data_IF_407506249915
#
_entry.id   IF_407506249915
#
_cell.length_a   1.000
_cell.length_b   1.000
_cell.length_c   1.000
_cell.angle_alpha   90.00
_cell.angle_beta   90.00
_cell.angle_gamma   90.00
#
_symmetry.space_group_name_H-M   'P 1'
#
loop_
_entity.id
_entity.type
_entity.pdbx_description
1 polymer ?
#
# COMPACT_ATOMS: atom_id res chain seq x y z
N UNK A 1 2.96 -8.14 -19.66
CA UNK A 1 3.95 -7.07 -19.15
C UNK A 1 3.37 -5.89 -19.68
N UNK A 2 2.93 -5.45 -20.92
CA UNK A 2 2.37 -4.10 -20.97
C UNK A 2 1.34 -3.65 -20.15
N UNK A 3 0.59 -4.26 -19.71
CA UNK A 3 -0.56 -4.10 -19.28
C UNK A 3 -0.68 -4.56 -17.88
N UNK A 4 0.29 -4.92 -16.91
CA UNK A 4 0.27 -5.73 -15.62
C UNK A 4 -0.27 -4.22 -14.35
N UNK A 5 0.41 -3.02 -14.73
CA UNK A 5 0.29 -1.94 -13.82
C UNK A 5 -1.39 -1.80 -14.51
N UNK A 6 -1.73 -1.53 -15.26
CA UNK A 6 -3.22 -1.45 -15.84
C UNK A 6 -4.05 -2.15 -15.24
N UNK A 7 -3.60 -3.48 -15.33
CA UNK A 7 -4.55 -4.82 -15.01
C UNK A 7 -4.73 -4.45 -13.35
N UNK A 8 -3.27 -4.17 -12.33
CA UNK A 8 -3.67 -3.97 -11.33
C UNK A 8 -4.25 -2.97 -10.59
N UNK A 9 -4.11 -2.04 -11.37
CA UNK A 9 -4.86 -1.03 -11.02
C UNK A 9 -6.22 -1.02 -10.98
N UNK A 10 -6.64 -1.54 -12.18
CA UNK A 10 -8.35 -1.53 -11.91
C UNK A 10 -8.68 -3.00 -11.10
N UNK A 11 -7.85 -4.40 -11.09
CA UNK A 11 -8.29 -4.87 -10.15
C UNK A 11 -8.30 -4.84 -8.78
N UNK A 12 -7.76 -3.82 -8.35
CA UNK A 12 -7.47 -2.90 -6.82
C UNK A 12 -9.13 -2.14 -6.83
N UNK A 13 -9.25 -1.50 -7.94
CA UNK A 13 -10.00 -0.19 -7.64
C UNK A 13 -11.20 -0.52 -7.90
N UNK A 14 -11.68 -1.83 -8.47
CA UNK A 14 -12.89 -2.19 -8.72
C UNK A 14 -13.83 -2.47 -7.80
N UNK A 15 -12.75 -3.10 -6.62
CA UNK A 15 -13.86 -3.88 -5.54
C UNK A 15 -14.15 -2.47 -4.49
N UNK A 16 -13.05 -1.66 -4.18
CA UNK A 16 -12.60 0.02 -3.69
C UNK A 16 -13.77 0.47 -4.06
N UNK A 17 -14.01 0.66 -5.50
CA UNK A 17 -15.06 2.00 -6.05
C UNK A 17 -16.72 0.82 -5.02
N UNK A 18 -16.87 0.07 -5.97
CA UNK A 18 -18.18 -0.82 -5.81
C UNK A 18 -18.58 -0.77 -4.06
N UNK A 19 -17.72 -0.65 -3.04
CA UNK A 19 -18.03 -0.55 -1.55
C UNK A 19 -18.75 1.35 -1.34
N UNK A 20 -18.31 2.01 -2.77
CA UNK A 20 -18.90 3.32 -2.42
C UNK A 20 -19.48 4.21 -3.61
N UNK A 21 -20.77 2.86 -4.18
CA UNK A 21 -21.27 3.50 -5.55
C UNK A 21 -21.91 4.69 -5.43
N UNK A 22 -21.93 5.49 -4.77
CA UNK A 22 -23.22 6.87 -4.70
C UNK A 22 -21.88 7.86 -5.56
N UNK A 23 -20.26 7.70 -5.40
CA UNK A 23 -19.96 8.11 -6.48
C UNK A 23 -18.98 7.86 -7.41
N UNK A 24 -19.14 9.03 -8.60
CA UNK A 24 -18.92 8.71 -9.58
C UNK A 24 -17.18 8.00 -9.80
N UNK A 25 -16.73 8.23 -10.95
CA UNK A 25 -15.18 7.88 -10.63
C UNK A 25 -14.14 8.71 -10.81
N UNK A 26 -14.52 10.25 -10.90
CA UNK A 26 -13.73 11.18 -10.70
C UNK A 26 -13.83 11.51 -9.24
N UNK A 27 -14.67 11.19 -9.15
CA UNK A 27 -14.74 11.74 -7.32
C UNK A 27 -13.98 10.90 -6.29
N UNK A 28 -14.44 9.35 -6.43
CA UNK A 28 -13.76 8.48 -5.94
C UNK A 28 -12.30 8.55 -6.24
N UNK A 29 -11.90 9.03 -7.27
CA UNK A 29 -10.32 8.94 -7.69
C UNK A 29 -9.90 10.82 -6.84
N UNK A 30 -10.88 11.68 -6.71
CA UNK A 30 -10.41 12.60 -5.57
C UNK A 30 -10.14 12.29 -4.36
N UNK A 31 -11.66 11.21 -3.49
CA UNK A 31 -11.39 11.01 -2.45
C UNK A 31 -9.95 10.12 -1.89
N UNK A 32 -9.86 9.10 -2.72
CA UNK A 32 -8.43 8.73 -2.42
C UNK A 32 -7.28 9.31 -2.42
N UNK A 33 -6.88 10.36 -3.38
CA UNK A 33 -6.35 11.26 -3.62
C UNK A 33 -6.01 12.10 -2.37
N UNK A 34 -7.23 12.63 -1.69
CA UNK A 34 -7.09 13.27 -0.81
C UNK A 34 -6.77 12.15 0.51
N UNK A 35 -7.48 11.06 0.86
CA UNK A 35 -6.82 9.67 1.95
C UNK A 35 -5.45 9.75 1.65
N UNK A 36 -4.78 10.04 0.46
CA UNK A 36 -3.25 9.31 0.36
C UNK A 36 -2.74 10.80 0.78
N UNK A 37 -3.37 11.80 1.27
CA UNK A 37 -2.40 12.66 1.65
C UNK A 37 -1.93 13.66 0.57
N UNK A 38 -2.43 13.27 -1.00
CA UNK A 38 -2.15 13.94 -2.14
C UNK A 38 -2.81 15.52 -2.21
N UNK A 39 -1.61 16.29 -2.32
CA UNK A 39 -2.73 17.99 -1.71
C UNK A 39 -2.52 18.62 -3.55
N UNK A 40 -2.02 17.91 -4.54
CA UNK A 40 -1.79 18.38 -6.05
C UNK A 40 -3.20 18.29 -6.60
N UNK A 41 -2.82 18.50 -7.90
CA UNK A 41 -4.26 18.95 -8.75
C UNK A 41 -4.19 17.85 -9.53
N UNK A 42 -5.76 17.10 -9.64
CA UNK A 42 -6.05 15.56 -10.01
C UNK A 42 -5.68 15.02 -11.23
N UNK A 43 -5.21 16.27 -12.35
CA UNK A 43 -3.85 15.67 -13.39
C UNK A 43 -3.11 15.34 -13.32
N UNK A 44 -1.97 15.62 -11.85
CA UNK A 44 -0.88 14.97 -11.55
C UNK A 44 -0.89 13.88 -10.57
N UNK A 45 -2.14 13.14 -10.58
CA UNK A 45 -2.35 11.88 -9.81
C UNK A 45 -1.74 10.80 -10.51
N UNK A 46 -0.81 10.27 -10.36
CA UNK A 46 -0.14 8.92 -11.09
C UNK A 46 -0.47 7.77 -10.37
N UNK A 47 -0.75 6.77 -11.48
CA UNK A 47 -1.68 5.42 -10.80
C UNK A 47 -0.71 4.34 -10.06
N UNK A 48 0.57 5.51 -9.35
CA UNK A 48 1.77 4.56 -8.47
C UNK A 48 0.87 4.90 -7.10
N UNK A 49 0.69 6.22 -6.77
CA UNK A 49 -0.07 6.54 -6.07
C UNK A 49 -1.54 6.03 -5.60
N UNK A 50 -2.28 5.78 -6.56
CA UNK A 50 -3.06 5.31 -6.26
C UNK A 50 -3.15 3.32 -6.23
N UNK A 51 -2.36 2.71 -6.30
CA UNK A 51 -2.10 1.23 -6.86
C UNK A 51 -1.37 1.22 -5.04
N UNK A 52 -0.68 2.39 -4.72
CA UNK A 52 0.13 2.43 -3.02
C UNK A 52 -1.04 2.55 -2.44
N UNK A 53 -1.47 3.58 -2.18
CA UNK A 53 -3.20 3.82 -1.40
C UNK A 53 -4.15 2.74 -1.27
N UNK A 54 -4.58 2.09 -2.80
CA UNK A 54 -5.11 0.63 -2.93
C UNK A 54 -4.68 -0.28 -1.97
N UNK A 55 -3.44 -0.60 -2.14
CA UNK A 55 -3.19 -1.87 -1.89
C UNK A 55 -2.98 -1.36 0.46
N UNK A 56 -2.40 -0.39 0.76
CA UNK A 56 -2.77 0.28 2.08
C UNK A 56 -3.93 0.36 2.61
N UNK A 57 -4.92 0.80 1.76
CA UNK A 57 -6.83 0.95 2.41
C UNK A 57 -6.92 0.09 3.42
N UNK A 58 -6.85 -1.13 3.38
CA UNK A 58 -7.33 -1.96 4.19
C UNK A 58 -6.32 -2.88 4.91
N UNK A 59 -5.46 -2.46 4.68
CA UNK A 59 -3.64 -3.13 5.47
C UNK A 59 -4.53 -2.37 7.06
N UNK A 60 -4.43 -3.06 8.01
CA UNK A 60 -4.21 -2.54 9.56
C UNK A 60 -2.80 -1.44 9.72
N UNK A 61 -3.00 -0.69 10.70
CA UNK A 61 -1.67 0.21 10.29
C UNK A 61 -0.40 -0.71 11.21
N UNK A 62 -0.35 -1.62 12.15
CA UNK A 62 0.61 -2.26 12.48
C UNK A 62 0.84 -3.33 11.25
N UNK A 63 0.46 -3.47 9.90
CA UNK A 63 0.53 -4.72 9.38
C UNK A 63 2.15 -4.43 8.88
N UNK A 64 2.80 -5.42 9.10
CA UNK A 64 4.44 -5.50 8.56
C UNK A 64 4.08 -5.25 6.76
N UNK A 65 4.66 -3.97 6.33
CA UNK A 65 5.07 -3.78 4.55
C UNK A 65 5.58 -4.79 4.23
N UNK A 66 4.29 -5.57 3.28
CA UNK A 66 4.87 -6.42 2.64
C UNK A 66 5.97 -6.73 1.53
N UNK A 67 7.15 -7.86 2.21
CA UNK A 67 8.45 -7.58 1.50
C UNK A 67 9.78 -6.94 2.86
N UNK A 68 9.16 -6.49 3.66
CA UNK A 68 9.86 -6.10 4.67
C UNK A 68 9.69 -6.94 5.82
N UNK A 69 8.95 -8.18 5.69
CA UNK A 69 8.61 -8.95 6.73
C UNK A 69 9.81 -10.17 6.90
N UNK A 70 10.38 -10.14 5.70
CA UNK A 70 11.59 -11.35 5.41
C UNK A 70 12.57 -11.54 6.41
N UNK A 71 13.09 -10.00 6.63
CA UNK A 71 13.91 -10.05 7.58
C UNK A 71 13.86 -9.07 8.03
N UNK A 72 12.73 -9.26 9.00
CA UNK A 72 11.80 -8.57 10.29
C UNK A 72 12.03 -9.68 11.60
N UNK A 73 12.66 -9.68 12.69
CA UNK A 73 12.85 -9.69 13.63
C UNK A 73 12.04 -9.31 14.82
N UNK A 74 11.49 -9.90 15.33
CA UNK A 74 10.38 -9.25 15.92
C UNK A 74 11.06 -8.72 17.50
N UNK A 75 12.35 -9.46 17.45
CA UNK A 75 12.99 -9.27 18.92
C UNK A 75 14.06 -8.53 18.72
N UNK A 76 14.27 -7.12 19.36
CA UNK A 76 15.59 -6.52 18.60
C UNK A 76 16.69 -6.68 19.63
N UNK A 77 16.41 -7.67 20.66
CA UNK A 77 17.68 -8.05 21.44
C UNK A 77 18.39 -9.43 21.01
N UNK A 78 17.16 -10.21 20.83
CA UNK A 78 17.86 -11.58 19.79
C UNK A 78 18.36 -11.56 18.54
N UNK A 79 17.84 -10.54 18.02
CA UNK A 79 18.15 -9.87 16.43
C UNK A 79 20.02 -9.12 16.70
N UNK A 80 20.07 -8.14 17.88
CA UNK A 80 21.78 -7.58 18.36
C UNK A 80 22.05 -9.28 18.83
N UNK A 81 22.00 -9.48 19.29
CA UNK A 81 22.68 -10.93 19.86
C UNK A 81 23.31 -11.57 18.97
N UNK A 82 22.37 -12.17 17.82
CA UNK A 82 22.74 -13.23 16.57
C UNK A 82 23.77 -12.30 16.03
N UNK A 83 23.73 -11.00 15.95
CA UNK A 83 24.36 -10.32 14.92
C UNK A 83 25.87 -10.42 15.89
N UNK A 84 25.86 -10.20 16.99
CA UNK A 84 27.16 -9.97 17.55
C UNK A 84 27.52 -11.15 17.06
N UNK A 85 26.87 -12.55 17.17
CA UNK A 85 27.86 -14.16 17.41
C UNK A 85 27.53 -14.39 18.77
N UNK A 86 26.61 -14.29 19.40
CA UNK A 86 26.72 -14.52 21.04
C UNK A 86 25.67 -15.22 21.61
N UNK A 87 24.66 -15.07 20.52
CA UNK A 87 23.50 -16.79 20.10
C UNK A 87 23.74 -17.32 18.84
N UNK A 88 24.17 -18.43 19.09
CA UNK A 88 23.71 -18.92 18.15
C UNK A 88 22.89 -20.46 17.85
N UNK A 89 22.50 -20.50 16.80
CA UNK A 89 21.40 -21.21 16.43
C UNK A 89 20.73 -22.06 17.57
#
# INVERSE_FOLDING_TARGET
MKNHRLNELIELLHPAWQSEPDLNLVQFLQKLAQEAGFDAPLVELSDDVLIYHLKMRNTVKDSVIPGLQKDYEDDFKTALLRARGILKE
#
